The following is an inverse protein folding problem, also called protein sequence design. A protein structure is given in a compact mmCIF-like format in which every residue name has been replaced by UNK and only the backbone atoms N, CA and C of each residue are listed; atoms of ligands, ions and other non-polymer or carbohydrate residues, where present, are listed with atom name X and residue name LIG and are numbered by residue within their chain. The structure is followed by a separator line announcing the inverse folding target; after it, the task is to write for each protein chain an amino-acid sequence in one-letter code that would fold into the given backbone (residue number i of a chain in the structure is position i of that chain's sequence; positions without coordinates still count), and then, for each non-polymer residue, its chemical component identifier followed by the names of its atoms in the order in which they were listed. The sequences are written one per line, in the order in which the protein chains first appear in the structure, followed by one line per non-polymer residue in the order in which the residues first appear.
data_IF_224492736613
#
_entry.id   IF_224492736613
#
_cell.length_a   1.000
_cell.length_b   1.000
_cell.length_c   1.000
_cell.angle_alpha   90.00
_cell.angle_beta   90.00
_cell.angle_gamma   90.00
#
_symmetry.space_group_name_H-M   'P 1'
#
loop_
_entity.id
_entity.type
_entity.pdbx_description
1 polymer ?
#
# COMPACT_ATOMS: atom_id res chain seq x y z
N UNK A 1 -14.47 5.31 8.60
CA UNK A 1 -14.41 4.18 7.93
C UNK A 1 -14.44 4.23 6.81
N UNK A 2 -14.05 3.25 5.54
CA UNK A 2 -13.25 3.45 4.25
C UNK A 2 -14.42 4.46 2.93
N UNK A 3 -15.99 3.86 3.48
CA UNK A 3 -16.67 4.42 2.86
C UNK A 3 -16.66 5.66 2.98
N UNK A 4 -16.25 6.51 4.12
CA UNK A 4 -16.01 8.19 4.25
C UNK A 4 -14.83 8.65 3.37
N UNK A 5 -13.92 7.66 3.21
CA UNK A 5 -12.69 8.12 2.99
C UNK A 5 -12.93 8.20 1.02
N UNK A 6 -13.69 6.80 0.13
CA UNK A 6 -14.23 6.79 -0.46
C UNK A 6 -15.00 8.19 -0.90
N UNK A 7 -15.96 8.81 -0.22
CA UNK A 7 -16.55 9.75 -0.41
C UNK A 7 -15.87 11.47 -0.38
N UNK A 8 -14.56 10.90 0.30
CA UNK A 8 -13.71 12.37 0.97
C UNK A 8 -13.32 13.10 -0.68
N UNK A 9 -13.77 14.34 -0.42
CA UNK A 9 -13.86 14.99 -2.06
C UNK A 9 -14.18 14.18 -3.18
N UNK A 10 -15.50 13.53 -3.21
CA UNK A 10 -15.91 13.05 -4.32
C UNK A 10 -15.29 11.70 -4.74
N UNK A 11 -16.29 11.05 -5.33
CA UNK A 11 -16.07 9.72 -5.98
C UNK A 11 -16.46 9.67 -7.33
N UNK A 12 -15.29 10.17 -8.11
CA UNK A 12 -15.62 9.98 -9.65
C UNK A 12 -14.02 9.60 -10.50
N UNK A 13 -14.50 9.30 -11.83
CA UNK A 13 -13.49 8.55 -12.59
C UNK A 13 -12.58 9.82 -13.13
N UNK A 14 -12.27 11.13 -12.65
CA UNK A 14 -11.47 12.18 -12.52
C UNK A 14 -10.53 12.06 -11.01
N UNK A 15 -11.27 11.85 -9.71
CA UNK A 15 -10.64 11.75 -8.88
C UNK A 15 -9.41 10.40 -8.12
N UNK A 16 -8.15 10.60 -7.69
CA UNK A 16 -7.18 9.50 -7.28
C UNK A 16 -7.52 9.37 -5.80
N UNK A 17 -7.31 8.36 -5.19
CA UNK A 17 -7.31 8.08 -3.81
C UNK A 17 -5.99 7.45 -3.83
N UNK A 18 -5.32 8.14 -2.91
CA UNK A 18 -4.00 7.45 -2.38
C UNK A 18 -4.27 6.84 -1.20
N UNK A 19 -3.84 5.79 -0.40
CA UNK A 19 -4.06 5.28 0.39
C UNK A 19 -2.61 4.79 0.83
N UNK A 20 -1.98 5.67 1.70
CA UNK A 20 -0.53 4.63 2.54
C UNK A 20 -0.55 4.13 3.91
N UNK A 21 -0.20 3.13 3.92
CA UNK A 21 -0.52 2.15 5.23
C UNK A 21 0.99 1.52 5.19
N UNK A 22 1.50 1.87 6.97
CA UNK A 22 2.53 1.34 7.24
C UNK A 22 1.98 0.41 8.69
N UNK A 23 1.20 -0.21 8.96
CA UNK A 23 0.34 -1.31 9.04
C UNK A 23 1.36 -2.72 9.68
N UNK A 24 1.32 -3.35 10.92
CA UNK A 24 1.58 -4.49 10.95
C UNK A 24 0.50 -5.41 10.15
N UNK A 25 1.07 -6.46 9.08
CA UNK A 25 0.29 -7.15 8.49
C UNK A 25 0.25 -8.77 9.03
N UNK A 26 -1.13 -9.07 9.27
CA UNK A 26 -1.34 -10.39 10.26
C UNK A 26 -1.54 -11.06 8.65
N UNK A 27 -1.94 -12.61 9.54
CA UNK A 27 -3.11 -13.20 8.82
C UNK A 27 -3.82 -14.31 10.01
N UNK A 28 -5.82 -13.90 10.04
CA UNK A 28 -6.00 -14.21 10.91
C UNK A 28 -6.39 -16.13 11.42
N UNK A 29 -7.15 -16.33 12.05
CA UNK A 29 -7.53 -17.87 11.94
C UNK A 29 -7.58 -18.34 10.63
N UNK A 30 -8.81 -17.74 10.04
CA UNK A 30 -8.49 -18.83 8.64
C UNK A 30 -8.13 -18.06 7.41
N UNK A 31 -6.69 -17.82 7.74
CA UNK A 31 -5.54 -17.13 6.90
C UNK A 31 -5.93 -15.81 5.89
N UNK A 32 -6.63 -15.60 6.20
CA UNK A 32 -6.93 -13.99 5.72
C UNK A 32 -6.45 -12.72 6.03
N UNK A 33 -5.92 -12.39 5.01
CA UNK A 33 -4.88 -10.49 5.60
C UNK A 33 -5.54 -9.70 6.30
N UNK A 34 -5.01 -9.24 7.45
CA UNK A 34 -5.41 -8.41 8.03
C UNK A 34 -4.67 -7.21 8.55
N UNK A 35 -4.92 -5.83 8.58
CA UNK A 35 -3.73 -4.93 9.35
C UNK A 35 -4.11 -4.74 10.64
N UNK A 36 -3.02 -4.44 11.10
CA UNK A 36 -3.22 -4.50 12.76
C UNK A 36 -2.41 -3.33 13.25
N UNK A 37 -3.14 -2.49 14.50
CA UNK A 37 -2.53 -1.37 15.03
C UNK A 37 -0.95 -1.87 15.68
N UNK A 38 -1.27 -2.71 15.98
CA UNK A 38 -0.14 -3.22 17.01
C UNK A 38 0.65 -4.75 16.44
N UNK A 39 1.90 -5.33 16.89
CA UNK A 39 2.51 -6.20 16.09
C UNK A 39 2.11 -7.31 17.13
N UNK A 40 1.73 -7.49 18.56
CA UNK A 40 0.96 -8.55 19.50
C UNK A 40 -0.65 -8.59 19.57
N UNK A 41 -1.35 -9.46 18.93
CA UNK A 41 -3.00 -9.45 19.32
C UNK A 41 -3.31 -9.75 20.92
N UNK A 42 -2.66 -9.91 21.96
CA UNK A 42 -2.44 -9.88 23.42
C UNK A 42 -2.28 -9.05 23.97
N UNK A 43 -2.01 -7.35 23.10
CA UNK A 43 -2.01 -6.25 23.52
C UNK A 43 -3.56 -5.70 23.91
N UNK A 44 -4.02 -5.61 24.94
CA UNK A 44 -5.48 -4.63 25.49
C UNK A 44 -5.81 -3.48 24.74
N UNK A 45 -5.03 -2.63 23.58
CA UNK A 45 -4.86 -1.73 23.14
C UNK A 45 -4.97 -2.58 21.19
N UNK A 46 -4.85 -3.63 21.38
CA UNK A 46 -4.87 -4.55 20.17
C UNK A 46 -6.40 -3.97 19.04
N UNK A 47 -6.12 -3.66 17.54
CA UNK A 47 -6.96 -3.67 16.84
C UNK A 47 -6.47 -3.79 15.46
N UNK A 48 -7.90 -4.56 14.83
CA UNK A 48 -7.08 -5.07 13.42
C UNK A 48 -8.85 -4.64 12.14
N UNK A 49 -8.03 -4.19 11.48
CA UNK A 49 -9.12 -4.56 10.26
C UNK A 49 -9.10 -5.68 9.43
N UNK A 50 -10.06 -6.72 8.67
CA UNK A 50 -9.59 -7.55 7.65
C UNK A 50 -10.09 -6.84 6.11
N UNK A 51 -8.62 -7.43 5.29
CA UNK A 51 -8.53 -6.69 4.17
C UNK A 51 -9.68 -6.15 3.32
N UNK A 52 -9.98 -7.83 3.37
CA UNK A 52 -11.05 -8.36 2.25
C UNK A 52 -12.62 -7.84 2.45
N UNK A 53 -12.85 -6.74 3.22
CA UNK A 53 -14.09 -5.94 3.60
C UNK A 53 -13.02 -4.59 3.46
N UNK A 54 -12.25 -4.20 3.35
CA UNK A 54 -11.80 -2.57 2.52
C UNK A 54 -11.78 -2.75 1.30
N UNK A 55 -10.82 -4.00 0.58
CA UNK A 55 -11.12 -4.00 -0.59
C UNK A 55 -12.06 -4.02 -1.39
N UNK A 56 -13.03 -5.24 -1.32
CA UNK A 56 -14.71 -4.71 -1.63
C UNK A 56 -14.80 -3.43 -1.85
N UNK A 57 -14.91 -2.54 -1.09
CA UNK A 57 -15.36 -0.91 -0.87
C UNK A 57 -14.46 -0.28 -1.92
N UNK A 58 -13.03 -0.75 -1.99
CA UNK A 58 -12.19 0.04 -2.78
C UNK A 58 -12.34 -0.29 -4.42
N UNK A 59 -12.71 -1.65 -4.52
CA UNK A 59 -12.49 -1.74 -5.62
C UNK A 59 -14.19 -1.51 -6.85
N UNK A 60 -15.17 -1.55 -5.69
CA UNK A 60 -16.15 -0.37 -6.16
C UNK A 60 -16.28 1.09 -6.25
N UNK A 61 -15.09 2.12 -6.17
CA UNK A 61 -15.20 3.42 -6.41
C UNK A 61 -15.37 3.72 -7.60
N UNK A 62 -15.80 4.44 -8.12
CA UNK A 62 -15.59 5.08 -9.38
C UNK A 62 -13.94 5.93 -9.42
N UNK A 63 -13.72 5.85 -8.57
CA UNK A 63 -12.01 6.79 -8.54
C UNK A 63 -11.19 5.44 -8.44
N UNK A 64 -9.84 5.97 -9.28
CA UNK A 64 -8.61 5.12 -9.24
C UNK A 64 -8.62 5.48 -7.72
N UNK A 65 -7.62 3.62 -7.41
CA UNK A 65 -7.27 4.09 -6.21
C UNK A 65 -5.76 3.11 -5.75
N UNK A 66 -5.07 4.04 -5.88
CA UNK A 66 -3.67 3.25 -5.44
C UNK A 66 -3.15 3.31 -3.88
N UNK A 67 -2.31 1.92 -3.66
CA UNK A 67 -2.51 1.36 -2.37
C UNK A 67 -0.82 1.43 -1.98
N UNK A 68 -0.37 1.62 -1.25
CA UNK A 68 1.59 2.30 -0.79
C UNK A 68 0.95 1.36 0.44
N UNK A 69 2.12 -0.15 0.21
CA UNK A 69 2.18 -0.83 2.19
C UNK A 69 3.23 -0.89 2.19
N UNK A 70 3.55 -0.08 3.15
CA UNK A 70 5.31 -0.09 3.72
C UNK A 70 4.98 -1.31 4.67
N UNK A 71 4.94 -2.87 4.63
CA UNK A 71 4.88 -3.91 5.65
C UNK A 71 5.59 -4.81 4.77
N UNK A 72 5.69 -5.32 6.08
CA UNK A 72 6.46 -7.21 6.04
C UNK A 72 5.37 -8.31 5.53
N UNK A 73 4.41 -8.17 5.69
CA UNK A 73 3.07 -8.89 5.47
C UNK A 73 2.27 -8.36 4.76
N UNK A 74 2.38 -8.02 3.17
CA UNK A 74 1.24 -7.26 2.46
C UNK A 74 0.49 -8.06 1.75
N UNK A 75 -0.42 -8.71 1.84
CA UNK A 75 -1.51 -9.64 1.80
C UNK A 75 -1.76 -9.42 0.40
N UNK A 76 -2.01 -10.32 -0.29
CA UNK A 76 -2.41 -10.05 -2.04
C UNK A 76 -3.75 -9.54 -2.04
N UNK A 77 -4.14 -8.02 -3.24
CA UNK A 77 -4.74 -7.38 -3.29
C UNK A 77 -5.32 -8.68 -4.72
N UNK A 78 -6.15 -8.90 -4.88
CA UNK A 78 -7.42 -9.38 -6.32
C UNK A 78 -7.32 -7.80 -6.68
N UNK A 79 -8.01 -8.16 -8.05
CA UNK A 79 -8.35 -7.01 -8.71
C UNK A 79 -9.21 -7.46 -9.76
N UNK A 80 -10.62 -7.56 -9.19
CA UNK A 80 -11.59 -7.99 -9.96
C UNK A 80 -13.16 -7.26 -9.92
N UNK A 81 -13.76 -7.01 -10.84
CA UNK A 81 -14.93 -6.34 -11.51
C UNK A 81 -15.51 -4.78 -11.05
N UNK A 82 -14.37 -4.03 -10.62
CA UNK A 82 -14.22 -2.55 -10.06
C UNK A 82 -14.69 -1.85 -11.69
N UNK A 83 -15.53 -0.28 -10.67
CA UNK A 83 -15.55 0.86 -11.88
C UNK A 83 -14.44 1.62 -12.18
N UNK A 84 -13.05 1.83 -11.39
CA UNK A 84 -11.94 2.41 -11.24
C UNK A 84 -10.86 1.21 -11.38
N UNK A 85 -9.45 1.79 -11.59
CA UNK A 85 -8.32 1.21 -11.41
C UNK A 85 -7.80 0.96 -9.85
N UNK A 86 -7.71 -0.03 -9.82
CA UNK A 86 -6.79 -0.67 -8.17
C UNK A 86 -5.59 -1.42 -8.08
N UNK A 87 -4.75 -0.11 -7.86
CA UNK A 87 -2.77 -0.52 -8.25
C UNK A 87 -2.92 -0.75 -6.71
N UNK A 88 -1.69 -1.76 -6.51
CA UNK A 88 -0.91 -1.87 -5.38
C UNK A 88 0.64 -1.89 -5.73
N UNK A 89 1.02 -1.36 -4.58
CA UNK A 89 2.44 -1.07 -4.44
C UNK A 89 2.92 -1.62 -3.37
N UNK A 90 3.58 -2.64 -2.81
CA UNK A 90 3.50 -3.17 -1.52
C UNK A 90 5.52 -3.25 -1.41
N UNK A 91 6.06 -3.51 -0.10
CA UNK A 91 6.98 -3.57 0.21
C UNK A 91 8.24 -4.58 0.21
N UNK A 92 7.05 -6.03 0.68
CA UNK A 92 7.69 -7.09 1.01
C UNK A 92 6.58 -7.83 -0.03
N UNK A 93 6.84 -8.85 -0.41
CA UNK A 93 6.19 -9.93 -1.11
C UNK A 93 6.61 -10.37 0.29
N UNK A 94 5.34 -11.77 0.16
CA UNK A 94 4.96 -12.70 1.43
C UNK A 94 6.00 -13.21 2.41
N UNK A 95 7.30 -12.64 1.94
CA UNK A 95 8.71 -13.96 2.62
C UNK A 95 9.85 -13.15 3.39
N UNK A 96 9.58 -11.73 2.95
CA UNK A 96 10.53 -10.39 3.25
C UNK A 96 10.01 -9.75 4.70
N UNK A 97 11.27 -9.53 5.72
CA UNK A 97 11.04 -8.58 6.45
C UNK A 97 11.52 -6.98 5.91
N UNK A 98 10.50 -5.95 5.89
CA UNK A 98 10.85 -4.63 5.60
C UNK A 98 12.36 -4.11 6.26
N UNK A 99 12.84 -3.16 5.59
CA UNK A 99 13.87 -2.67 6.26
C UNK A 99 13.98 -1.63 7.31
N UNK A 100 14.43 -1.70 8.11
CA UNK A 100 14.28 -0.77 9.29
C UNK A 100 13.99 0.73 8.72
N UNK A 101 13.28 1.71 9.78
CA UNK A 101 13.37 3.06 9.83
C UNK A 101 14.83 3.22 9.07
N UNK A 102 14.76 4.46 7.80
CA UNK A 102 16.48 4.89 7.62
C UNK A 102 16.27 5.26 6.27
N UNK A 103 17.74 5.95 5.69
CA UNK A 103 17.60 6.20 4.32
C UNK A 103 17.08 4.63 3.46
N UNK A 104 17.24 3.94 3.68
CA UNK A 104 17.30 2.53 2.73
C UNK A 104 15.66 1.86 3.16
N UNK A 105 14.81 2.63 4.53
CA UNK A 105 13.46 2.20 4.25
C UNK A 105 12.60 2.89 2.76
N UNK A 106 11.77 1.92 2.87
CA UNK A 106 11.07 2.22 1.27
C UNK A 106 9.90 3.55 1.44
N UNK A 107 9.51 3.46 2.97
CA UNK A 107 8.63 4.88 3.03
C UNK A 107 9.55 6.08 2.58
N UNK A 108 11.01 6.43 2.60
CA UNK A 108 12.26 7.20 2.20
C UNK A 108 12.55 7.21 0.98
N UNK A 109 12.26 5.99 0.26
CA UNK A 109 12.40 6.12 -1.42
C UNK A 109 11.50 6.45 -1.94
N UNK A 110 10.05 6.26 -1.51
CA UNK A 110 9.02 6.47 -2.12
C UNK A 110 9.14 8.00 -1.88
N UNK A 111 9.35 8.52 -1.02
CA UNK A 111 9.10 9.89 -0.47
C UNK A 111 9.98 10.43 -1.79
N UNK A 112 11.87 10.20 -1.65
CA UNK A 112 12.20 10.78 -2.65
C UNK A 112 12.17 10.80 -4.77
N UNK A 113 11.59 9.82 -4.64
CA UNK A 113 11.17 9.53 -5.49
C UNK A 113 9.65 10.26 -6.36
N UNK A 114 9.14 10.34 -5.29
CA UNK A 114 8.06 10.79 -5.17
C UNK A 114 7.91 12.59 -5.84
N UNK A 115 8.91 12.95 -4.80
CA UNK A 115 9.63 14.64 -4.75
C UNK A 115 10.35 14.83 -6.27
N UNK A 116 11.02 13.61 -6.80
CA UNK A 116 11.75 13.60 -8.33
C UNK A 116 10.75 13.30 -9.15
N UNK A 117 9.76 12.67 -8.94
CA UNK A 117 8.66 12.96 -10.09
C UNK A 117 7.71 13.94 -10.18
N UNK A 118 7.85 14.37 -8.98
CA UNK A 118 6.85 16.00 -8.59
C UNK A 118 6.86 16.99 -9.82
N UNK A 119 8.39 16.91 -9.96
CA UNK A 119 8.98 18.29 -11.14
C UNK A 119 8.70 17.67 -12.49
N UNK A 120 8.31 16.70 -12.77
CA UNK A 120 8.46 16.46 -14.20
C UNK A 120 6.87 16.39 -14.46
N UNK A 121 6.47 15.65 -15.79
CA UNK A 121 5.04 15.76 -16.45
C UNK A 121 4.50 14.35 -15.61
N UNK A 122 3.09 14.69 -15.66
CA UNK A 122 2.09 13.37 -14.81
C UNK A 122 2.73 11.80 -15.12
N UNK A 123 2.92 11.13 -13.87
CA UNK A 123 3.75 9.83 -14.19
C UNK A 123 2.32 8.52 -14.18
N UNK A 124 2.71 7.50 -14.16
CA UNK A 124 2.02 6.21 -13.51
C UNK A 124 2.64 5.90 -12.76
N UNK A 125 1.66 5.19 -12.31
CA UNK A 125 1.76 4.09 -10.88
C UNK A 125 3.21 3.09 -10.89
N UNK A 126 2.70 2.69 -12.31
CA UNK A 126 4.11 1.82 -12.80
C UNK A 126 5.59 2.64 -12.94
N UNK A 127 5.72 3.67 -13.37
CA UNK A 127 6.33 4.73 -13.63
C UNK A 127 7.15 4.84 -11.99
N UNK A 128 6.28 4.98 -11.25
CA UNK A 128 6.47 5.34 -10.10
C UNK A 128 7.22 3.88 -9.09
N UNK A 129 6.82 2.64 -9.49
CA UNK A 129 7.36 1.38 -9.01
C UNK A 129 8.47 0.93 -9.95
N UNK A 130 9.03 0.88 -10.97
CA UNK A 130 9.91 1.37 -11.66
C UNK A 130 11.09 2.06 -10.63
N UNK A 131 10.83 3.23 -10.30
CA UNK A 131 11.31 4.13 -9.93
C UNK A 131 11.80 3.60 -8.65
N UNK A 132 11.19 3.06 -7.33
CA UNK A 132 11.27 2.60 -6.45
C UNK A 132 12.07 1.57 -6.28
N UNK A 133 11.63 0.63 -7.73
CA UNK A 133 12.57 -0.68 -7.56
C UNK A 133 14.01 -0.62 -8.12
N UNK A 134 14.21 1.02 -8.80
CA UNK A 134 15.58 1.09 -9.43
C UNK A 134 16.59 1.44 -8.27
N UNK A 135 16.02 1.59 -7.00
CA UNK A 135 16.67 1.69 -6.20
C UNK A 135 17.29 0.64 -5.37
N UNK A 136 16.56 -0.73 -5.04
CA UNK A 136 16.32 -1.61 -4.48
C UNK A 136 17.75 -2.40 -5.39
N UNK A 137 17.75 -2.43 -6.77
CA UNK A 137 18.60 -3.38 -7.06
C UNK A 137 19.95 -2.66 -6.94
N UNK A 138 20.23 -1.66 -7.00
CA UNK A 138 21.38 -0.77 -6.74
C UNK A 138 22.63 -0.98 -5.37
N UNK A 139 21.80 -1.57 -4.52
CA UNK A 139 22.34 -2.23 -3.07
C UNK A 139 22.46 -3.53 -2.74
N UNK A 140 21.59 -4.30 -3.85
CA UNK A 140 21.54 -5.98 -3.76
C UNK A 140 23.29 -6.47 -4.31
N UNK A 141 24.48 -5.28 -5.36
CA UNK A 141 25.04 -5.74 -6.01
C UNK A 141 26.45 -5.17 -5.84
N UNK A 142 26.61 -4.29 -3.82
CA UNK A 142 27.68 -3.80 -3.37
C UNK A 142 28.02 -5.02 -2.13
N UNK A 143 27.81 -6.02 -2.46
CA UNK A 143 28.41 -7.43 -1.21
C UNK A 143 29.05 -8.69 -2.11
#
# INVERSE_FOLDING_TARGET
MVMEFIDLGGDSRRDLKIIYDRAHGMLNKGRQPMWTNLPNPKDQAFQYVVWCGIQTNLEQAQSDVCILLDCCESGTANTDFGCGTMELIATCGFDFVANPVGSDSFTHNLIEKLIDLSGEAPFTVNLLYNNILSWNWKLRRGL
#
